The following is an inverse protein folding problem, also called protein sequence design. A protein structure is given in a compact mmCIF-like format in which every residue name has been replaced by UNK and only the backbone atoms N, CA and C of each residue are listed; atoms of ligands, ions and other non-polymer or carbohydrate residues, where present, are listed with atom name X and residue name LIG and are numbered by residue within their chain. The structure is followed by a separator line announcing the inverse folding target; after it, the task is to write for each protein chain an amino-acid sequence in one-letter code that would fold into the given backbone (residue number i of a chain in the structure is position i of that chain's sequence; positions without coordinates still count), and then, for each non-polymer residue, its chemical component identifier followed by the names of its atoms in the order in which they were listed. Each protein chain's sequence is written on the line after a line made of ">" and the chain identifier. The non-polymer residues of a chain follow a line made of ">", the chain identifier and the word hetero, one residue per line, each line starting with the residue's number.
data_IF_115558338469
#
_entry.id   IF_115558338469
#
_cell.length_a   1.000
_cell.length_b   1.000
_cell.length_c   1.000
_cell.angle_alpha   90.00
_cell.angle_beta   90.00
_cell.angle_gamma   90.00
#
_symmetry.space_group_name_H-M   'P 1'
#
loop_
_entity.id
_entity.type
_entity.pdbx_description
1 polymer ?
#
# COMPACT_ATOMS: atom_id res chain seq x y z
N UNK A 1 -8.22 -9.04 -10.19
CA UNK A 1 -8.38 -8.94 -11.61
C UNK A 1 -9.74 -10.25 -11.88
N UNK A 2 -10.42 -10.07 -12.14
CA UNK A 2 -11.52 -11.39 -12.63
C UNK A 2 -10.98 -11.26 -14.02
N UNK A 3 -10.67 -12.80 -14.41
CA UNK A 3 -10.71 -13.65 -15.49
C UNK A 3 -10.19 -12.73 -16.76
N UNK A 4 -9.08 -12.41 -17.10
CA UNK A 4 -8.23 -12.00 -18.22
C UNK A 4 -8.36 -10.71 -19.01
N UNK A 5 -9.01 -9.93 -18.05
CA UNK A 5 -9.36 -8.20 -18.29
C UNK A 5 -8.46 -7.36 -18.07
N UNK A 6 -7.94 -6.77 -19.20
CA UNK A 6 -7.27 -5.69 -19.21
C UNK A 6 -7.15 -4.40 -18.05
N UNK A 7 -6.24 -4.46 -17.09
CA UNK A 7 -6.21 -3.27 -15.96
C UNK A 7 -7.04 -2.08 -15.85
N UNK A 8 -7.70 -1.33 -15.59
CA UNK A 8 -8.15 -0.13 -15.65
C UNK A 8 -7.58 0.81 -14.79
N UNK A 9 -6.65 1.87 -15.63
CA UNK A 9 -6.58 3.34 -14.45
C UNK A 9 -6.81 4.42 -15.13
N UNK A 10 -7.32 5.02 -13.96
CA UNK A 10 -7.74 6.44 -13.94
C UNK A 10 -6.61 7.29 -14.08
N UNK A 11 -6.96 8.11 -14.99
CA UNK A 11 -5.50 9.42 -14.77
C UNK A 11 -6.29 10.98 -14.73
N UNK A 12 -6.32 11.41 -14.05
CA UNK A 12 -6.35 12.73 -13.46
C UNK A 12 -5.67 13.83 -13.79
N UNK A 13 -6.09 14.45 -14.13
CA UNK A 13 -4.92 15.57 -14.40
C UNK A 13 -5.64 16.92 -15.13
N UNK A 14 -5.78 18.36 -14.87
CA UNK A 14 -6.20 19.53 -15.71
C UNK A 14 -5.59 19.71 -17.00
N UNK A 15 -4.19 19.52 -17.12
CA UNK A 15 -3.75 19.44 -18.23
C UNK A 15 -3.81 18.12 -19.25
N UNK A 16 -4.91 18.76 -20.56
CA UNK A 16 -4.56 17.52 -21.29
C UNK A 16 -3.84 17.04 -22.22
N UNK A 17 -2.25 17.76 -22.50
CA UNK A 17 -1.58 17.43 -23.08
C UNK A 17 -0.78 16.30 -22.02
N UNK A 18 -0.57 16.14 -20.86
CA UNK A 18 -0.12 15.37 -19.93
C UNK A 18 -1.21 13.87 -19.68
N UNK A 19 -2.35 14.15 -19.61
CA UNK A 19 -3.48 13.11 -19.86
C UNK A 19 -3.38 12.66 -21.20
N UNK A 20 -3.42 13.41 -22.47
CA UNK A 20 -3.18 12.36 -23.92
C UNK A 20 -2.01 11.85 -23.46
N UNK A 21 -0.93 12.21 -23.35
CA UNK A 21 0.50 11.85 -23.28
C UNK A 21 0.72 10.20 -22.15
N UNK A 22 0.22 10.53 -21.14
CA UNK A 22 -0.50 9.18 -20.20
C UNK A 22 -1.08 8.21 -21.00
N UNK A 23 -2.07 8.54 -21.42
CA UNK A 23 -3.03 7.73 -22.14
C UNK A 23 -2.59 6.91 -23.25
N UNK A 24 -1.89 7.76 -23.85
CA UNK A 24 -1.06 6.88 -25.39
C UNK A 24 -0.40 6.23 -25.05
N UNK A 25 0.69 6.39 -23.59
CA UNK A 25 1.73 5.37 -23.38
C UNK A 25 0.69 4.26 -22.30
N UNK A 26 -0.08 4.93 -21.73
CA UNK A 26 -0.23 3.36 -21.07
C UNK A 26 -1.54 2.43 -21.88
N UNK A 27 -2.15 3.07 -22.67
CA UNK A 27 -2.93 2.19 -23.48
C UNK A 27 -1.69 1.09 -24.35
N UNK A 28 -0.74 1.54 -25.14
CA UNK A 28 0.23 1.16 -25.86
C UNK A 28 0.82 -0.49 -24.92
N UNK A 29 0.21 0.05 -23.56
CA UNK A 29 0.53 -1.41 -22.54
C UNK A 29 -0.11 -2.26 -22.79
N UNK A 30 -1.08 -2.14 -23.48
CA UNK A 30 -2.26 -3.26 -23.00
C UNK A 30 -3.59 -2.49 -21.85
N UNK A 31 -3.39 -1.22 -20.91
CA UNK A 31 -4.69 -0.76 -19.84
C UNK A 31 -5.49 -0.15 -20.51
N UNK A 32 -6.65 -0.23 -19.56
CA UNK A 32 -7.66 0.42 -20.18
C UNK A 32 -7.40 1.89 -19.28
N UNK A 33 -7.84 2.74 -20.08
CA UNK A 33 -7.89 3.97 -19.80
C UNK A 33 -8.77 4.95 -19.97
N UNK A 34 -9.33 5.96 -18.41
CA UNK A 34 -10.45 6.43 -18.32
C UNK A 34 -9.03 7.51 -18.06
N UNK A 35 -10.21 8.76 -18.44
CA UNK A 35 -9.09 10.14 -18.65
C UNK A 35 -10.19 11.41 -18.13
N UNK A 36 -10.15 11.97 -16.90
CA UNK A 36 -10.30 12.68 -16.35
C UNK A 36 -9.54 14.13 -15.75
N UNK A 37 -10.29 15.25 -15.99
CA UNK A 37 -9.91 16.52 -15.70
C UNK A 37 -10.23 17.10 -14.65
N UNK A 38 -10.65 16.38 -13.75
CA UNK A 38 -11.52 16.79 -12.28
C UNK A 38 -11.14 15.64 -10.98
N UNK A 39 -11.11 15.53 -9.86
CA UNK A 39 -11.25 14.93 -8.99
C UNK A 39 -12.56 14.17 -8.99
N UNK A 40 -13.33 15.35 -8.94
CA UNK A 40 -14.64 14.84 -8.59
C UNK A 40 -15.37 13.91 -9.58
N UNK A 41 -14.94 14.11 -10.28
CA UNK A 41 -15.67 13.02 -11.86
C UNK A 41 -14.86 11.64 -11.57
N UNK A 42 -13.79 11.93 -11.13
CA UNK A 42 -13.02 10.41 -10.44
C UNK A 42 -13.87 10.07 -9.21
N UNK A 43 -14.23 10.85 -8.08
CA UNK A 43 -15.40 9.94 -7.50
C UNK A 43 -16.43 9.85 -7.46
N UNK A 44 -17.06 10.23 -8.27
CA UNK A 44 -18.39 10.02 -8.85
C UNK A 44 -18.11 8.45 -9.34
N UNK A 45 -16.86 8.22 -10.86
CA UNK A 45 -16.60 6.83 -10.76
C UNK A 45 -16.26 5.72 -9.78
N UNK A 46 -15.71 6.18 -8.86
CA UNK A 46 -15.79 5.14 -8.02
C UNK A 46 -16.84 4.76 -6.75
N UNK A 47 -17.86 5.74 -7.15
CA UNK A 47 -19.33 5.83 -6.00
C UNK A 47 -20.15 4.69 -6.96
N UNK A 48 -20.38 4.80 -8.45
CA UNK A 48 -21.71 4.58 -9.28
C UNK A 48 -21.05 3.35 -10.52
N UNK A 49 -19.87 3.44 -10.67
CA UNK A 49 -19.39 2.37 -11.53
C UNK A 49 -18.93 0.94 -11.63
N UNK A 50 -19.23 -0.09 -11.74
CA UNK A 50 -19.35 -1.33 -11.63
C UNK A 50 -17.65 -1.41 -11.76
N UNK A 51 -16.96 -1.15 -12.56
CA UNK A 51 -16.12 -1.28 -13.38
C UNK A 51 -15.18 -1.33 -12.13
N UNK A 52 -14.02 -2.34 -12.62
CA UNK A 52 -13.03 -2.89 -11.22
C UNK A 52 -11.81 -1.75 -11.46
N UNK A 53 -11.90 -0.36 -10.95
CA UNK A 53 -10.53 0.55 -11.19
C UNK A 53 -9.24 -0.26 -10.42
N UNK A 54 -8.13 -0.88 -10.90
CA UNK A 54 -6.78 -0.65 -10.41
C UNK A 54 -6.17 -0.28 -10.18
N UNK A 55 -5.85 1.25 -10.44
CA UNK A 55 -4.95 2.66 -10.11
C UNK A 55 -5.64 3.79 -10.57
N UNK A 56 -5.65 4.63 -9.86
CA UNK A 56 -5.58 5.74 -10.03
C UNK A 56 -4.61 6.80 -9.94
N UNK A 57 -4.13 7.65 -11.08
CA UNK A 57 -2.95 8.66 -11.58
C UNK A 57 -3.47 9.77 -11.14
N UNK A 58 -2.81 10.48 -10.39
CA UNK A 58 -4.13 12.12 -9.72
C UNK A 58 -2.30 12.83 -9.89
N UNK A 59 -3.01 14.23 -10.67
CA UNK A 59 -1.61 15.27 -10.01
C UNK A 59 -2.40 16.05 -8.53
N UNK A 60 -1.63 16.51 -7.82
CA UNK A 60 -2.00 17.30 -6.43
C UNK A 60 -2.82 18.25 -7.36
N UNK A 61 -2.45 19.33 -7.67
CA UNK A 61 -3.03 20.41 -8.06
C UNK A 61 -4.12 20.57 -9.23
N UNK A 62 -5.24 20.11 -8.77
CA UNK A 62 -6.26 20.20 -9.78
C UNK A 62 -6.66 21.44 -9.33
N UNK A 63 -7.90 21.72 -10.33
CA UNK A 63 -9.35 22.50 -9.67
C UNK A 63 -10.11 21.86 -8.75
N UNK A 64 -10.72 22.80 -7.40
CA UNK A 64 -12.00 22.74 -6.82
C UNK A 64 -11.08 21.84 -5.73
N UNK A 65 -11.30 20.36 -6.37
CA UNK A 65 -11.03 19.12 -5.13
C UNK A 65 -9.14 19.25 -5.31
N UNK A 66 -8.12 19.48 -4.88
CA UNK A 66 -6.71 18.33 -5.16
C UNK A 66 -6.52 17.15 -4.88
N UNK A 67 -5.77 16.35 -5.56
CA UNK A 67 -5.61 15.03 -5.81
C UNK A 67 -4.99 14.43 -4.34
N UNK A 68 -4.52 15.66 -2.82
CA UNK A 68 -4.47 14.79 -2.21
C UNK A 68 -6.03 14.72 -1.44
N UNK A 69 -6.66 15.93 -1.35
CA UNK A 69 -8.26 15.27 -1.21
C UNK A 69 -8.65 14.11 -1.73
N UNK A 70 -8.71 14.08 -3.03
CA UNK A 70 -9.32 12.90 -3.66
C UNK A 70 -8.40 11.67 -3.09
N UNK A 71 -7.59 11.12 -3.11
CA UNK A 71 -6.60 10.79 -2.51
C UNK A 71 -6.98 10.08 -0.72
N UNK A 72 -7.56 11.26 0.02
CA UNK A 72 -8.02 10.71 1.01
C UNK A 72 -9.62 10.16 1.09
N UNK A 73 -10.41 10.62 0.38
CA UNK A 73 -11.80 9.88 -0.33
C UNK A 73 -11.26 8.35 -0.64
N UNK A 74 -10.30 8.30 -1.36
CA UNK A 74 -10.21 6.96 -1.77
C UNK A 74 -10.24 5.88 -0.95
N UNK A 75 -8.88 6.45 -0.13
CA UNK A 75 -8.27 5.20 1.33
C UNK A 75 -9.00 5.27 2.42
N UNK A 76 -10.48 5.76 2.62
CA UNK A 76 -11.97 5.83 3.49
C UNK A 76 -12.44 4.58 2.93
N UNK A 77 -12.65 4.27 1.69
CA UNK A 77 -13.21 3.18 1.16
C UNK A 77 -13.42 1.80 1.42
N UNK A 78 -14.60 1.38 1.23
CA UNK A 78 -14.35 0.23 1.55
C UNK A 78 -13.48 -0.52 0.82
N UNK A 79 -13.15 -0.78 -0.33
CA UNK A 79 -12.04 -1.20 -1.71
C UNK A 79 -10.87 -0.15 -1.82
N UNK A 80 -9.95 0.40 -1.12
CA UNK A 80 -9.56 1.13 -1.88
C UNK A 80 -8.57 1.28 -2.97
N UNK A 81 -8.58 2.09 -3.95
CA UNK A 81 -7.78 1.69 -5.09
C UNK A 81 -6.11 2.48 -4.47
N UNK A 82 -5.57 1.70 -5.22
CA UNK A 82 -4.23 2.29 -5.44
C UNK A 82 -4.02 3.49 -6.12
N UNK A 83 -3.38 4.50 -5.67
CA UNK A 83 -2.96 5.90 -6.27
C UNK A 83 -1.78 6.23 -6.16
N UNK A 84 -1.16 6.73 -6.94
CA UNK A 84 0.29 7.14 -7.59
C UNK A 84 -0.18 8.24 -7.80
N UNK A 85 0.78 9.53 -7.55
CA UNK A 85 0.61 10.76 -7.16
C UNK A 85 1.23 11.18 -8.75
N UNK A 86 1.27 12.46 -9.46
CA UNK A 86 2.04 13.18 -9.92
C UNK A 86 2.33 14.96 -9.28
N UNK A 87 3.36 15.40 -9.20
CA UNK A 87 3.28 16.65 -8.95
C UNK A 87 4.10 17.48 -9.37
N UNK A 88 4.22 18.92 -9.50
CA UNK A 88 5.08 19.87 -9.89
C UNK A 88 5.67 19.95 -9.17
N UNK A 89 7.16 21.05 -9.62
CA UNK A 89 8.32 21.51 -9.13
C UNK A 89 8.04 22.06 -7.47
N UNK A 90 8.51 21.60 -6.80
CA UNK A 90 8.44 22.56 -6.05
C UNK A 90 8.18 22.06 -4.36
N UNK A 91 7.27 21.20 -4.59
CA UNK A 91 6.46 20.84 -3.05
C UNK A 91 7.23 18.94 -2.82
N UNK A 92 8.05 19.21 -2.35
CA UNK A 92 8.55 17.59 -1.86
C UNK A 92 7.51 17.30 -0.47
N UNK A 93 7.56 18.62 0.59
CA UNK A 93 5.91 18.55 1.37
C UNK A 93 4.67 18.18 0.88
N UNK A 94 4.65 18.16 -0.17
CA UNK A 94 3.18 17.89 -0.70
C UNK A 94 3.29 16.31 -0.86
N UNK A 95 4.40 15.56 -1.52
CA UNK A 95 5.31 14.50 -1.81
C UNK A 95 4.92 13.55 -0.42
N UNK A 96 5.48 13.85 0.55
CA UNK A 96 5.68 13.19 1.85
C UNK A 96 4.37 13.30 2.08
N UNK A 97 3.17 14.34 2.08
CA UNK A 97 1.61 14.51 3.03
C UNK A 97 1.24 13.44 1.65
N UNK A 98 1.40 13.34 0.76
CA UNK A 98 0.60 12.15 -0.04
C UNK A 98 0.75 10.80 0.24
N UNK A 99 2.15 10.38 0.34
CA UNK A 99 2.81 9.40 0.97
C UNK A 99 1.97 8.53 2.53
N UNK A 100 1.88 9.83 3.73
CA UNK A 100 1.21 9.71 5.00
C UNK A 100 -0.14 9.60 4.74
N UNK A 101 -1.03 10.28 3.15
CA UNK A 101 -2.33 9.85 3.23
C UNK A 101 -2.66 8.96 2.86
N UNK A 102 -1.24 7.79 2.32
CA UNK A 102 -1.47 6.45 1.73
C UNK A 102 -1.10 6.26 0.19
N UNK A 103 -0.73 7.35 -0.27
CA UNK A 103 -0.39 7.43 -1.98
C UNK A 103 0.52 6.50 -1.57
N UNK A 104 0.72 4.99 -2.94
CA UNK A 104 1.56 4.09 -3.75
C UNK A 104 3.10 4.90 -3.67
N UNK A 105 3.13 5.98 -4.13
CA UNK A 105 4.28 6.58 -4.85
C UNK A 105 3.99 7.86 -5.01
N UNK A 106 5.14 8.40 -5.47
CA UNK A 106 4.70 9.55 -6.58
C UNK A 106 5.60 9.72 -7.33
N UNK A 107 5.83 10.84 -8.59
CA UNK A 107 6.28 11.22 -9.85
C UNK A 107 6.32 12.43 -9.46
N UNK A 108 7.43 13.20 -10.07
CA UNK A 108 7.81 14.46 -10.24
C UNK A 108 7.46 14.72 -11.71
N UNK A 109 7.39 16.09 -11.95
CA UNK A 109 6.96 16.67 -13.28
C UNK A 109 8.47 17.33 -13.42
N UNK A 110 9.23 17.59 -14.59
CA UNK A 110 8.76 16.95 -16.06
C UNK A 110 9.04 15.31 -15.38
N UNK A 111 8.78 14.89 -16.20
CA UNK A 111 8.80 13.20 -16.21
C UNK A 111 9.00 12.27 -17.09
N UNK A 112 9.84 11.52 -17.49
CA UNK A 112 10.05 10.55 -18.32
C UNK A 112 8.86 9.51 -18.23
N UNK A 113 8.45 9.39 -19.73
CA UNK A 113 6.79 8.07 -19.74
C UNK A 113 7.45 6.99 -19.73
N UNK A 114 8.10 6.60 -19.50
CA UNK A 114 9.26 5.20 -19.53
C UNK A 114 9.19 4.30 -17.51
N UNK A 115 9.32 6.14 -17.14
CA UNK A 115 9.68 6.01 -15.45
C UNK A 115 8.01 5.72 -15.24
N UNK A 116 6.90 6.72 -15.41
CA UNK A 116 5.95 6.52 -15.26
C UNK A 116 5.16 5.13 -15.32
N UNK A 117 5.66 4.60 -17.00
CA UNK A 117 5.13 3.13 -16.99
C UNK A 117 5.77 1.99 -16.61
N UNK A 118 7.65 2.14 -15.76
CA UNK A 118 7.74 1.15 -14.75
C UNK A 118 6.75 1.21 -13.50
N UNK A 119 7.26 2.45 -13.03
CA UNK A 119 5.74 2.70 -11.65
C UNK A 119 4.72 1.73 -11.60
N UNK A 120 3.83 2.79 -12.81
CA UNK A 120 2.19 1.66 -12.93
C UNK A 120 2.32 0.29 -12.89
N UNK A 121 2.88 -0.19 -13.62
CA UNK A 121 3.39 -1.93 -13.60
C UNK A 121 4.03 -2.51 -12.81
N UNK A 122 4.96 -1.86 -11.87
CA UNK A 122 5.02 -2.54 -10.56
C UNK A 122 4.00 -1.99 -9.51
N UNK A 123 3.27 -1.41 -9.56
CA UNK A 123 1.73 -0.74 -8.48
C UNK A 123 0.97 -2.22 -9.09
N UNK A 124 0.81 -2.51 -10.23
CA UNK A 124 -0.18 -3.47 -11.05
C UNK A 124 -0.03 -4.74 -10.88
N UNK A 125 1.21 -4.98 -10.89
CA UNK A 125 2.20 -6.35 -10.72
C UNK A 125 1.90 -6.74 -8.93
N UNK A 126 2.30 -6.02 -7.92
CA UNK A 126 1.86 -6.09 -6.83
C UNK A 126 0.69 -6.02 -6.19
N UNK A 127 -0.63 -5.42 -6.71
CA UNK A 127 -1.62 -5.69 -6.89
C UNK A 127 -2.41 -7.09 -6.83
N UNK A 128 -1.83 -7.47 -8.54
CA UNK A 128 -2.57 -8.76 -9.10
C UNK A 128 -1.56 -9.93 -8.17
N UNK A 129 -0.48 -9.57 -7.74
CA UNK A 129 0.10 -10.85 -6.90
C UNK A 129 -0.48 -10.98 -5.61
N UNK A 130 -1.42 -9.54 -4.60
CA UNK A 130 -2.14 -9.39 -3.45
C UNK A 130 -3.60 -10.08 -3.82
N UNK A 131 -4.19 -10.06 -4.67
CA UNK A 131 -5.61 -10.57 -5.16
C UNK A 131 -5.51 -12.39 -5.54
N UNK A 132 -3.97 -12.69 -6.08
CA UNK A 132 -4.11 -13.95 -6.50
C UNK A 132 -3.82 -14.29 -4.60
N UNK A 133 -3.01 -14.41 -3.54
CA UNK A 133 -2.93 -14.53 -2.28
C UNK A 133 -4.01 -14.46 -1.70
N UNK A 134 -4.84 -13.63 -2.05
CA UNK A 134 -6.22 -13.48 -1.25
C UNK A 134 -7.09 -14.52 -1.78
N UNK A 135 -7.13 -14.13 -2.94
CA UNK A 135 -8.01 -15.60 -3.78
C UNK A 135 -7.73 -16.77 -3.21
N UNK A 136 -6.10 -17.77 -3.08
CA UNK A 136 -5.57 -18.86 -2.49
C UNK A 136 -5.89 -18.50 -1.09
N UNK A 137 -5.63 -17.61 -0.62
CA UNK A 137 -6.10 -17.84 1.29
C UNK A 137 -7.67 -18.11 1.60
N UNK A 138 -8.42 -18.19 0.56
CA UNK A 138 -9.65 -18.41 0.80
C UNK A 138 -10.10 -20.13 0.96
N UNK A 139 -8.78 -21.02 -0.06
CA UNK A 139 -9.04 -22.04 -0.11
C UNK A 139 -8.02 -22.97 0.64
N UNK A 140 -7.19 -22.10 1.88
CA UNK A 140 -6.40 -22.78 3.14
C UNK A 140 -7.15 -23.11 3.69
N UNK A 141 -6.96 -24.64 4.40
CA UNK A 141 -7.83 -25.39 5.52
C UNK A 141 -7.15 -25.31 6.75
N UNK A 142 -5.68 -25.74 5.95
CA UNK A 142 -4.96 -25.47 7.31
C UNK A 142 -3.52 -25.46 6.97
N UNK A 143 -2.63 -23.90 7.60
CA UNK A 143 -1.20 -24.16 7.43
C UNK A 143 -0.65 -23.97 8.52
N UNK A 144 0.56 -25.40 8.27
CA UNK A 144 1.92 -26.02 9.49
C UNK A 144 2.86 -24.88 8.96
N UNK A 145 3.32 -23.86 9.38
CA UNK A 145 5.01 -23.19 9.21
C UNK A 145 5.49 -23.41 10.74
N UNK A 146 7.19 -23.89 10.30
CA UNK A 146 8.09 -24.05 11.18
C UNK A 146 8.84 -22.47 10.45
N UNK A 147 9.09 -21.68 11.61
CA UNK A 147 10.32 -20.94 11.19
C UNK A 147 10.95 -20.93 11.94
N UNK A 148 12.65 -20.92 11.87
CA UNK A 148 13.94 -20.40 12.65
C UNK A 148 14.24 -19.35 12.54
N UNK A 149 14.17 -18.17 13.16
CA UNK A 149 14.32 -17.24 13.58
C UNK A 149 15.37 -16.35 14.24
N UNK A 150 16.56 -15.68 13.62
CA UNK A 150 17.47 -15.09 14.98
C UNK A 150 16.96 -14.61 15.57
N UNK A 151 17.78 -14.09 16.77
CA UNK A 151 17.61 -12.86 18.04
C UNK A 151 17.74 -11.34 17.30
N UNK A 152 16.41 -11.17 16.84
CA UNK A 152 17.05 -9.56 15.87
C UNK A 152 15.34 -9.27 16.15
N UNK A 153 15.19 -7.78 16.74
CA UNK A 153 14.30 -7.47 17.01
C UNK A 153 13.40 -6.80 15.92
N UNK A 154 14.52 -6.60 14.90
CA UNK A 154 13.82 -6.00 13.76
C UNK A 154 12.99 -7.13 12.72
N UNK A 155 13.38 -8.51 13.36
CA UNK A 155 12.59 -9.45 12.30
C UNK A 155 11.28 -9.57 13.37
N UNK A 156 10.86 -9.39 14.28
CA UNK A 156 9.59 -10.05 14.74
C UNK A 156 8.61 -8.77 14.29
N UNK A 157 8.74 -7.71 14.10
CA UNK A 157 8.03 -7.57 13.15
C UNK A 157 7.22 -7.97 11.76
N UNK A 158 8.23 -8.06 10.98
CA UNK A 158 8.26 -9.51 9.97
C UNK A 158 7.43 -10.38 10.08
N UNK A 159 7.48 -10.78 11.39
CA UNK A 159 7.28 -12.46 10.76
C UNK A 159 5.93 -12.42 11.80
N UNK A 160 5.72 -11.29 12.22
CA UNK A 160 4.29 -11.29 13.37
C UNK A 160 2.97 -10.50 11.72
N UNK A 161 3.46 -9.62 10.88
CA UNK A 161 3.22 -9.54 9.45
C UNK A 161 2.93 -10.31 8.81
N UNK A 162 3.75 -11.53 8.42
CA UNK A 162 3.79 -12.89 7.42
C UNK A 162 2.62 -14.01 7.80
N UNK A 163 2.73 -14.08 9.43
CA UNK A 163 2.14 -14.92 10.12
C UNK A 163 0.46 -14.47 9.88
N UNK A 164 0.17 -12.87 10.01
CA UNK A 164 -1.01 -12.65 10.66
C UNK A 164 -1.97 -11.91 8.72
N UNK A 165 -0.74 -11.54 7.36
CA UNK A 165 -1.45 -10.83 6.67
C UNK A 165 -2.15 -12.24 6.06
N UNK A 166 -2.46 -13.07 6.00
CA UNK A 166 -3.71 -14.07 5.62
C UNK A 166 -4.81 -14.44 6.17
N UNK A 167 -5.14 -13.91 7.50
CA UNK A 167 -6.32 -13.98 8.43
C UNK A 167 -7.22 -13.06 7.80
N UNK A 168 -7.21 -11.67 7.66
CA UNK A 168 -8.25 -10.99 6.69
C UNK A 168 -8.41 -11.46 5.22
N UNK A 169 -7.59 -12.04 4.79
CA UNK A 169 -7.85 -12.50 3.20
C UNK A 169 -8.67 -13.58 2.99
N UNK A 170 -7.97 -14.60 3.79
CA UNK A 170 -9.18 -16.05 4.15
C UNK A 170 -10.34 -15.47 4.72
N UNK A 171 -10.92 -14.76 5.16
CA UNK A 171 -12.05 -13.87 5.71
C UNK A 171 -12.35 -14.92 6.84
N UNK A 172 -10.99 -15.31 7.92
CA UNK A 172 -11.47 -15.90 9.41
C UNK A 172 -11.43 -14.61 10.62
N UNK A 173 -11.19 -13.21 9.86
CA UNK A 173 -11.53 -12.23 10.64
C UNK A 173 -11.75 -10.78 9.95
N UNK A 174 -12.32 -9.74 10.52
CA UNK A 174 -11.24 -8.21 9.62
C UNK A 174 -10.60 -7.82 9.70
N UNK A 175 -9.96 -6.63 9.21
CA UNK A 175 -8.78 -6.49 8.96
C UNK A 175 -8.40 -5.89 10.37
N UNK A 176 -9.18 -5.14 11.32
CA UNK A 176 -9.09 -4.27 12.64
C UNK A 176 -8.51 -5.62 13.63
N UNK A 177 -9.15 -7.00 13.52
CA UNK A 177 -9.00 -8.01 14.06
C UNK A 177 -7.52 -9.01 13.93
N UNK A 178 -7.18 -8.61 12.45
CA UNK A 178 -5.90 -9.12 12.09
C UNK A 178 -5.19 -7.83 12.50
N UNK A 179 -5.07 -7.28 12.38
CA UNK A 179 -4.26 -5.94 12.66
C UNK A 179 -3.89 -6.09 14.82
N UNK A 180 -4.80 -6.02 15.52
CA UNK A 180 -4.74 -6.84 16.66
C UNK A 180 -4.10 -7.81 17.11
N UNK A 181 -4.47 -8.91 15.89
CA UNK A 181 -3.61 -10.27 16.44
C UNK A 181 -2.25 -10.33 16.12
N UNK A 182 -1.78 -9.57 15.11
CA UNK A 182 -0.70 -9.08 14.62
C UNK A 182 0.21 -8.24 16.10
N UNK A 183 -0.95 -7.69 16.40
CA UNK A 183 0.63 -6.50 17.68
C UNK A 183 0.35 -7.26 18.71
N UNK A 184 -0.50 -8.46 18.77
CA UNK A 184 -0.56 -9.41 19.94
C UNK A 184 0.97 -10.30 19.81
N UNK A 185 0.64 -10.69 18.46
CA UNK A 185 1.46 -11.96 18.47
C UNK A 185 3.79 -11.29 18.14
N UNK A 186 3.25 -9.82 17.66
CA UNK A 186 4.72 -8.83 17.88
C UNK A 186 4.62 -8.72 19.21
N UNK A 187 3.72 -8.86 20.32
CA UNK A 187 4.47 -8.35 21.65
C UNK A 187 4.82 -9.89 21.89
N UNK A 188 4.39 -10.75 21.67
CA UNK A 188 4.47 -12.40 22.29
C UNK A 188 5.89 -12.55 21.94
N UNK A 189 6.17 -12.63 20.54
CA UNK A 189 7.47 -12.82 19.82
C UNK A 189 8.33 -11.77 20.76
N UNK A 190 8.30 -10.42 20.97
CA UNK A 190 9.12 -9.83 21.44
C UNK A 190 9.68 -10.25 22.53
N UNK A 191 8.78 -10.72 23.66
CA UNK A 191 8.63 -11.30 24.85
C UNK A 191 9.43 -12.31 24.90
N UNK A 192 9.06 -13.19 24.04
CA UNK A 192 10.38 -14.69 23.59
C UNK A 192 11.69 -13.97 24.01
N UNK A 193 11.63 -13.45 22.54
CA UNK A 193 13.16 -12.79 22.85
C UNK A 193 13.81 -12.29 24.06
N UNK A 194 13.17 -11.27 24.82
CA UNK A 194 13.77 -10.91 25.51
C UNK A 194 14.04 -11.73 26.55
N UNK A 195 13.01 -12.42 27.36
CA UNK A 195 12.69 -13.01 28.43
C UNK A 195 12.92 -14.76 28.07
N UNK A 196 12.61 -15.02 27.26
CA UNK A 196 12.67 -16.36 27.26
C UNK A 196 14.58 -16.93 26.35
N UNK A 197 15.11 -15.93 25.57
CA UNK A 197 16.29 -16.37 24.90
C UNK A 197 17.59 -15.51 25.65
N UNK A 198 17.27 -13.91 26.23
CA UNK A 198 18.15 -13.39 26.58
C UNK A 198 18.40 -13.18 28.30
N UNK A 199 17.06 -13.88 28.48
CA UNK A 199 16.83 -14.06 30.20
C UNK A 199 16.97 -12.71 31.15
N UNK A 200 16.92 -11.32 29.87
CA UNK A 200 16.92 -10.24 30.51
C UNK A 200 15.43 -9.80 31.37
N UNK A 201 15.59 -9.36 32.55
CA UNK A 201 14.66 -8.85 33.38
C UNK A 201 14.04 -7.74 32.64
N UNK A 202 12.43 -7.72 32.96
CA UNK A 202 11.62 -6.34 32.70
C UNK A 202 11.83 -5.28 33.45
N UNK A 203 12.61 -5.05 34.52
CA UNK A 203 12.88 -3.96 34.84
C UNK A 203 13.75 -3.36 34.18
N UNK A 204 14.90 -3.78 33.60
CA UNK A 204 15.72 -2.99 32.92
C UNK A 204 15.35 -2.44 31.85
N UNK A 205 14.42 -3.48 31.16
CA UNK A 205 13.42 -2.53 30.03
C UNK A 205 13.01 -1.25 29.97
N UNK A 206 12.09 -1.05 31.34
CA UNK A 206 11.24 0.12 31.83
C UNK A 206 12.87 1.24 31.79
N UNK A 207 13.72 1.00 32.54
CA UNK A 207 14.58 1.99 32.92
C UNK A 207 15.41 2.53 31.84
N UNK A 208 16.36 1.64 30.91
CA UNK A 208 16.57 2.13 30.00
C UNK A 208 15.99 2.48 28.18
N UNK A 209 14.87 2.02 28.47
CA UNK A 209 14.36 2.57 26.98
C UNK A 209 15.05 1.78 25.69
N UNK A 210 14.48 1.68 24.89
CA UNK A 210 15.03 1.42 23.52
C UNK A 210 16.73 1.09 22.81
N UNK A 211 17.11 1.87 23.63
CA UNK A 211 18.58 2.37 23.27
C UNK A 211 19.91 1.81 24.34
N UNK A 212 18.85 1.47 25.47
CA UNK A 212 19.82 0.62 26.40
C UNK A 212 20.27 -0.40 26.23
N UNK A 213 19.70 -1.15 25.42
CA UNK A 213 19.73 -2.63 24.86
C UNK A 213 20.88 -3.26 24.09
N UNK A 214 20.89 -1.85 22.80
CA UNK A 214 22.56 -2.43 22.31
C UNK A 214 23.53 -2.17 22.90
N UNK A 215 23.78 -2.16 24.04
CA UNK A 215 24.94 -1.66 24.64
C UNK A 215 25.54 -3.24 25.87
N UNK A 216 24.49 -3.68 25.99
CA UNK A 216 24.63 -4.95 26.82
C UNK A 216 24.69 -6.42 25.69
N UNK A 217 24.44 -5.98 24.88
CA UNK A 217 24.67 -7.69 23.22
C UNK A 217 26.30 -7.74 22.42
N UNK A 218 26.91 -6.87 23.04
CA UNK A 218 28.30 -6.93 22.97
C UNK A 218 29.09 -7.99 23.87
#
# INVERSE_FOLDING_TARGET
>A
MKNGQAPTVVVVDDDEVIRYSLQKKLSRLGYNIISLSKAEDALFLLKNDERDIDLIITDIKLRKMDGIELLRHVNVSENPVPTLIITGQGNIEDAIKALRYGALDFIRKPFDMNEVASVVRNILRRRQQHSLENTLGQYIVDDHRTLVIPIDETIADLVAYELTKHLSYAKFCNRSTAENISMALLEALSNAMYHGNLEIPSEVREEQGVKGFHDEIQ
#
